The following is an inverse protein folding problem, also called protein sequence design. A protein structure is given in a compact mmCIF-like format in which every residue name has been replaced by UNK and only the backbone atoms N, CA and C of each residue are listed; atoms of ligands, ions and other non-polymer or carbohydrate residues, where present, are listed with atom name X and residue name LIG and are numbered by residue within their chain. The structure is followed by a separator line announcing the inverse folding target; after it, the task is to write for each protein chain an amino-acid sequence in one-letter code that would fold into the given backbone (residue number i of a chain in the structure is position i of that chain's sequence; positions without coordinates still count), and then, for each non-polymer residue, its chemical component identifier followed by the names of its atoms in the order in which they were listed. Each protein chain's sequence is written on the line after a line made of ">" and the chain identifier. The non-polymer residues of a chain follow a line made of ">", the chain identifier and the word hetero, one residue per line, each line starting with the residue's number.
data_IF_774088990819
#
_entry.id   IF_774088990819
#
_cell.length_a   1.000
_cell.length_b   1.000
_cell.length_c   1.000
_cell.angle_alpha   90.00
_cell.angle_beta   90.00
_cell.angle_gamma   90.00
#
_symmetry.space_group_name_H-M   'P 1'
#
loop_
_entity.id
_entity.type
_entity.pdbx_description
1 polymer ?
#
# COMPACT_ATOMS: atom_id res chain seq x y z
N UNK A 1 5.65 -20.81 -5.88
CA UNK A 1 5.97 -21.89 -5.75
C UNK A 1 5.65 -22.51 -7.57
N UNK A 2 7.00 -23.01 -7.84
CA UNK A 2 6.49 -23.60 -9.36
C UNK A 2 5.80 -25.29 -9.30
N UNK A 3 6.52 -25.34 -8.56
CA UNK A 3 5.86 -27.09 -8.03
C UNK A 3 3.89 -27.29 -7.83
N UNK A 4 4.19 -26.16 -7.01
CA UNK A 4 2.30 -26.29 -7.04
C UNK A 4 1.94 -25.70 -7.94
N UNK A 5 2.24 -24.84 -8.71
CA UNK A 5 1.51 -24.16 -10.17
C UNK A 5 1.86 -25.15 -10.57
N UNK A 6 2.77 -26.18 -11.15
CA UNK A 6 2.74 -27.58 -12.02
C UNK A 6 1.76 -28.54 -11.65
N UNK A 7 1.75 -28.68 -10.21
CA UNK A 7 0.78 -29.69 -9.58
C UNK A 7 -0.85 -29.45 -10.01
N UNK A 8 -0.92 -28.61 -9.94
CA UNK A 8 -2.59 -27.56 -10.80
C UNK A 8 -2.75 -27.98 -11.95
N UNK A 9 -1.57 -27.96 -12.75
CA UNK A 9 -1.93 -28.00 -14.42
C UNK A 9 -2.41 -26.68 -15.13
N UNK A 10 -2.55 -25.61 -14.03
CA UNK A 10 -3.73 -24.31 -14.46
C UNK A 10 -2.44 -23.17 -14.13
N UNK A 11 -0.92 -23.26 -14.41
CA UNK A 11 -0.10 -22.56 -13.63
C UNK A 11 -0.43 -20.86 -13.81
N UNK A 12 -1.50 -20.39 -14.78
CA UNK A 12 -1.43 -19.09 -14.81
C UNK A 12 -2.81 -18.58 -13.63
N UNK A 13 -3.13 -19.34 -13.71
CA UNK A 13 -5.01 -18.92 -12.73
C UNK A 13 -4.52 -19.31 -11.27
N UNK A 14 -3.49 -20.08 -10.91
CA UNK A 14 -2.63 -20.32 -10.02
C UNK A 14 -2.11 -18.84 -9.34
N UNK A 15 -1.03 -18.59 -10.47
CA UNK A 15 -0.53 -17.21 -9.57
C UNK A 15 -1.24 -16.06 -9.90
N UNK A 16 -2.27 -15.92 -10.75
CA UNK A 16 -3.22 -14.73 -10.68
C UNK A 16 -3.84 -15.06 -9.23
N UNK A 17 -4.20 -16.16 -8.63
CA UNK A 17 -4.73 -15.99 -7.13
C UNK A 17 -3.52 -15.80 -6.14
N UNK A 18 -2.42 -16.21 -6.42
CA UNK A 18 -1.36 -16.13 -5.35
C UNK A 18 -1.57 -13.78 -5.24
N UNK A 19 -0.80 -14.16 -7.12
CA UNK A 19 -0.62 -12.32 -6.80
C UNK A 19 -1.68 -11.61 -6.44
N UNK A 20 -3.17 -11.80 -6.35
CA UNK A 20 -4.20 -10.95 -5.50
C UNK A 20 -3.98 -10.89 -4.69
N UNK A 21 -3.45 -11.74 -3.46
CA UNK A 21 -3.10 -11.61 -1.95
C UNK A 21 -2.06 -10.17 -1.88
N UNK A 22 -1.02 -10.31 -2.75
CA UNK A 22 0.54 -8.96 -2.42
C UNK A 22 -0.38 -7.77 -3.38
N UNK A 23 -1.54 -7.86 -4.29
CA UNK A 23 -2.33 -6.42 -4.57
C UNK A 23 -3.21 -6.03 -3.36
N UNK A 24 -3.60 -6.55 -2.89
CA UNK A 24 -4.48 -6.52 -1.54
C UNK A 24 -3.80 -5.88 -0.37
N UNK A 25 -2.75 -6.63 0.13
CA UNK A 25 -1.52 -6.03 0.38
C UNK A 25 -1.09 -4.61 0.24
N UNK A 26 -0.95 -4.15 -1.15
CA UNK A 26 -0.30 -3.03 -1.07
C UNK A 26 -0.88 -2.14 -1.02
N UNK A 27 -2.69 -2.32 -1.57
CA UNK A 27 -3.57 -1.61 -2.01
C UNK A 27 -3.91 -1.12 0.02
N UNK A 28 -3.96 -2.30 0.92
CA UNK A 28 -4.00 -1.14 1.89
C UNK A 28 -2.93 -0.63 2.69
N UNK A 29 -1.96 -0.93 2.25
CA UNK A 29 -0.93 0.21 2.35
C UNK A 29 -1.09 1.11 2.02
N UNK A 30 -1.15 1.53 0.77
CA UNK A 30 -1.65 2.80 0.10
C UNK A 30 -2.64 3.52 0.88
N UNK A 31 -3.64 3.13 1.32
CA UNK A 31 -4.82 2.78 1.83
C UNK A 31 -4.25 3.74 3.26
N UNK A 32 -3.31 2.88 4.19
CA UNK A 32 -2.85 3.03 5.49
C UNK A 32 -2.03 4.43 5.32
N UNK A 33 -1.28 4.91 4.25
CA UNK A 33 -0.22 6.01 4.29
C UNK A 33 -1.49 7.10 4.40
N UNK A 34 -2.23 6.92 3.17
CA UNK A 34 -3.15 7.93 2.80
C UNK A 34 -3.53 8.69 3.99
N UNK A 35 -4.37 7.96 5.19
CA UNK A 35 -4.56 8.08 6.36
C UNK A 35 -3.80 8.68 7.49
N UNK A 36 -2.28 7.93 7.83
CA UNK A 36 -1.35 8.22 8.35
C UNK A 36 0.11 8.47 8.60
N UNK A 37 -0.06 7.75 6.81
CA UNK A 37 2.26 8.14 6.46
C UNK A 37 1.92 9.30 7.51
N UNK A 38 3.67 9.43 7.29
CA UNK A 38 4.22 10.71 8.46
C UNK A 38 5.69 10.62 7.82
N UNK A 39 6.06 11.38 6.83
CA UNK A 39 7.45 11.49 6.47
C UNK A 39 8.36 11.78 7.44
N UNK A 40 7.99 12.18 8.73
CA UNK A 40 8.95 12.13 10.04
C UNK A 40 9.62 11.40 10.51
N UNK A 41 8.66 10.43 10.45
CA UNK A 41 8.75 8.60 11.19
C UNK A 41 8.79 7.48 9.68
N UNK A 42 8.53 7.85 8.13
CA UNK A 42 9.25 6.91 7.37
C UNK A 42 9.19 7.47 6.52
N UNK A 43 10.24 7.85 6.22
CA UNK A 43 11.03 8.97 4.93
C UNK A 43 10.64 9.07 3.53
N UNK A 44 10.18 7.73 3.36
CA UNK A 44 9.81 7.13 1.85
C UNK A 44 7.89 6.93 1.95
N UNK A 45 7.85 7.19 2.66
CA UNK A 45 6.06 7.73 3.00
C UNK A 45 6.12 9.46 2.72
N UNK A 46 4.52 9.57 1.92
CA UNK A 46 3.88 11.14 2.12
C UNK A 46 3.34 11.08 3.70
N UNK A 47 3.03 11.96 3.91
CA UNK A 47 2.39 13.01 4.78
C UNK A 47 0.87 12.65 4.47
N UNK A 48 -0.07 11.97 5.42
CA UNK A 48 -1.26 11.47 5.01
C UNK A 48 -2.09 12.89 5.91
N UNK A 49 -3.41 12.11 5.87
CA UNK A 49 -4.45 13.33 6.43
C UNK A 49 -4.31 13.36 8.38
N UNK A 50 -4.04 12.23 8.64
CA UNK A 50 -3.85 12.14 10.42
C UNK A 50 -2.92 13.45 10.65
N UNK A 51 -1.47 13.20 10.37
CA UNK A 51 -0.35 14.18 10.73
C UNK A 51 -1.02 15.77 10.13
N UNK A 52 -1.68 15.94 9.43
CA UNK A 52 -2.16 17.47 8.57
C UNK A 52 -3.11 17.91 9.01
N UNK A 53 -3.89 17.10 9.90
CA UNK A 53 -5.18 17.68 10.76
C UNK A 53 -4.96 17.47 12.43
N UNK A 54 -3.65 17.27 12.89
CA UNK A 54 -3.64 17.38 14.16
C UNK A 54 -3.58 18.17 15.16
N UNK A 55 -3.71 19.55 14.82
CA UNK A 55 -4.11 20.66 15.55
C UNK A 55 -5.30 21.24 15.82
N UNK A 56 -5.60 22.00 16.84
CA UNK A 56 -7.01 22.78 16.62
C UNK A 56 -6.31 24.06 16.37
N UNK A 57 -4.85 24.38 16.43
CA UNK A 57 -4.69 25.88 16.55
C UNK A 57 -4.07 26.31 15.00
N UNK A 58 -4.30 25.26 14.47
CA UNK A 58 -3.63 25.56 12.89
C UNK A 58 -4.45 26.18 11.99
N UNK A 59 -3.97 26.08 10.78
CA UNK A 59 -5.05 27.21 9.95
C UNK A 59 -5.32 26.60 9.35
N UNK A 60 -6.09 25.11 9.34
CA UNK A 60 -6.56 24.35 8.93
C UNK A 60 -7.77 23.59 9.77
N UNK A 61 -7.86 24.41 10.91
CA UNK A 61 -8.56 23.65 12.57
C UNK A 61 -10.19 23.85 12.14
N UNK A 62 -10.37 24.67 11.36
CA UNK A 62 -11.78 24.85 10.31
C UNK A 62 -12.56 24.11 9.83
N UNK A 63 -11.54 22.64 9.39
CA UNK A 63 -12.24 21.21 8.82
C UNK A 63 -11.71 20.36 10.14
N UNK A 64 -11.64 20.61 11.42
CA UNK A 64 -11.76 19.71 12.25
C UNK A 64 -12.70 19.83 13.37
N UNK A 65 -13.49 18.80 13.64
CA UNK A 65 -14.55 18.63 14.27
C UNK A 65 -14.46 18.29 15.67
N UNK A 66 -13.96 18.52 16.62
CA UNK A 66 -13.70 18.08 17.83
C UNK A 66 -14.72 18.37 18.82
N UNK A 67 -15.16 16.76 19.42
CA UNK A 67 -16.35 16.27 20.27
C UNK A 67 -15.92 16.70 21.63
N UNK A 68 -14.27 16.96 21.73
CA UNK A 68 -14.23 17.38 23.80
C UNK A 68 -13.84 15.70 24.15
N UNK A 69 -13.86 14.76 23.42
CA UNK A 69 -13.27 13.34 24.14
C UNK A 69 -11.29 13.74 24.60
N UNK A 70 -11.47 13.31 25.76
CA UNK A 70 -10.06 13.13 26.53
C UNK A 70 -9.44 11.59 26.86
N UNK A 71 -9.85 10.57 26.46
CA UNK A 71 -9.75 9.05 26.39
C UNK A 71 -8.25 8.93 25.41
N UNK A 72 -7.73 7.65 25.86
CA UNK A 72 -7.11 7.36 24.58
C UNK A 72 -7.90 6.34 23.45
N UNK A 73 -8.88 6.07 23.84
CA UNK A 73 -10.02 5.28 22.53
C UNK A 73 -10.74 5.87 21.89
N UNK A 74 -10.22 7.40 21.34
CA UNK A 74 -10.76 7.87 20.42
C UNK A 74 -10.95 7.41 18.68
N UNK A 75 -11.39 7.39 18.72
CA UNK A 75 -11.88 7.12 16.98
C UNK A 75 -11.74 8.24 15.83
N UNK A 76 -10.96 8.65 15.04
CA UNK A 76 -11.00 9.56 13.85
C UNK A 76 -12.02 9.33 13.24
N UNK A 77 -13.14 9.84 12.56
CA UNK A 77 -14.16 9.47 11.40
C UNK A 77 -13.54 10.97 10.26
N UNK A 78 -13.58 10.44 8.76
CA UNK A 78 -12.88 11.21 7.49
C UNK A 78 -14.18 11.55 6.68
N UNK A 79 -14.24 12.47 6.66
CA UNK A 79 -15.04 12.75 5.45
C UNK A 79 -14.30 13.61 4.53
N UNK A 80 -14.13 12.63 3.46
CA UNK A 80 -13.13 12.92 2.16
C UNK A 80 -14.04 13.47 0.82
N UNK A 81 -13.82 14.75 0.57
CA UNK A 81 -14.81 14.71 -0.61
C UNK A 81 -13.35 14.76 -2.17
N UNK A 82 -13.48 13.97 -2.93
CA UNK A 82 -12.43 13.80 -3.46
C UNK A 82 -13.01 14.65 -5.36
N UNK A 83 -12.47 15.43 -6.02
CA UNK A 83 -12.35 15.95 -7.25
C UNK A 83 -11.28 17.41 -7.74
N UNK A 84 -11.70 17.50 -8.80
CA UNK A 84 -10.13 18.48 -8.76
C UNK A 84 -9.86 19.46 -8.72
N UNK A 85 -11.24 20.30 -7.28
CA UNK A 85 -10.68 21.89 -6.81
C UNK A 85 -10.52 21.52 -5.11
N UNK A 86 -11.08 20.12 -5.01
CA UNK A 86 -11.11 19.93 -3.64
C UNK A 86 -9.77 18.50 -2.80
N UNK A 87 -9.90 17.31 -3.12
CA UNK A 87 -8.98 16.54 -2.95
C UNK A 87 -8.45 15.38 -4.42
N UNK A 88 -7.13 15.25 -4.30
CA UNK A 88 -6.87 14.53 -5.77
C UNK A 88 -5.39 14.21 -5.80
N UNK A 89 -4.88 13.09 -6.50
CA UNK A 89 -3.54 12.79 -6.20
C UNK A 89 -2.72 13.28 -7.17
N UNK A 90 -1.51 13.94 -7.16
CA UNK A 90 -0.73 14.43 -8.08
C UNK A 90 0.71 13.57 -8.45
N UNK A 91 0.76 13.49 -9.75
CA UNK A 91 2.13 12.79 -9.81
C UNK A 91 2.87 13.56 -11.50
N UNK A 92 4.11 13.13 -11.78
CA UNK A 92 5.20 13.36 -12.65
C UNK A 92 4.34 13.29 -13.96
N UNK A 93 4.15 14.27 -15.05
CA UNK A 93 3.93 13.74 -16.31
C UNK A 93 5.46 13.12 -17.07
N UNK A 94 4.85 11.76 -17.46
CA UNK A 94 5.08 10.95 -17.95
C UNK A 94 5.67 9.45 -16.76
N UNK A 95 5.45 9.96 -15.75
CA UNK A 95 5.57 8.21 -14.45
C UNK A 95 4.22 7.92 -14.72
N UNK A 96 3.99 6.93 -14.81
CA UNK A 96 3.40 5.65 -14.38
C UNK A 96 2.62 5.80 -13.25
N UNK A 97 1.45 6.37 -12.77
CA UNK A 97 0.81 6.63 -11.53
C UNK A 97 0.33 4.99 -11.05
N UNK A 98 -0.04 4.73 -9.52
CA UNK A 98 -0.50 3.61 -9.28
C UNK A 98 0.44 2.65 -8.83
N UNK A 99 -0.16 1.19 -8.87
CA UNK A 99 -0.27 -0.42 -8.58
C UNK A 99 0.47 -0.36 -10.18
N UNK A 100 1.95 -0.99 -10.17
CA UNK A 100 2.58 -1.47 -11.05
C UNK A 100 2.79 -2.81 -10.67
N UNK A 101 2.74 -3.37 -11.93
CA UNK A 101 2.73 -5.24 -11.74
C UNK A 101 3.67 -5.86 -12.99
N UNK A 102 4.31 -6.31 -12.96
CA UNK A 102 5.64 -6.90 -13.82
C UNK A 102 5.48 -8.30 -13.52
N UNK A 103 4.94 -9.07 -14.76
CA UNK A 103 5.33 -10.77 -14.69
C UNK A 103 7.16 -10.92 -15.11
N UNK A 104 8.14 -11.22 -14.29
CA UNK A 104 9.15 -11.65 -14.34
C UNK A 104 9.43 -12.52 -14.85
N UNK A 105 8.46 -13.66 -15.07
CA UNK A 105 8.37 -14.37 -15.56
C UNK A 105 8.84 -15.72 -14.37
N UNK A 106 9.50 -17.05 -15.11
CA UNK A 106 10.35 -17.86 -14.09
C UNK A 106 11.63 -17.39 -13.59
N UNK A 107 11.72 -17.52 -12.38
CA UNK A 107 13.65 -17.29 -11.80
C UNK A 107 13.93 -17.89 -10.82
N UNK A 108 14.95 -18.67 -10.85
CA UNK A 108 16.23 -19.45 -9.61
C UNK A 108 16.00 -18.43 -8.70
N UNK A 109 15.37 -18.73 -7.56
CA UNK A 109 16.03 -18.38 -6.06
C UNK A 109 16.80 -19.01 -5.16
N UNK A 110 18.06 -18.94 -4.88
CA UNK A 110 19.05 -18.98 -4.18
C UNK A 110 19.19 -19.39 -2.74
N UNK A 111 19.48 -20.04 -1.93
CA UNK A 111 19.94 -19.66 -0.29
C UNK A 111 18.66 -19.61 -0.10
N UNK A 112 17.38 -20.46 -0.56
CA UNK A 112 16.26 -20.33 0.70
C UNK A 112 16.44 -20.83 1.86
N UNK A 113 17.12 -21.64 2.05
CA UNK A 113 17.03 -22.33 3.57
C UNK A 113 18.05 -21.85 4.29
N UNK A 114 19.24 -21.38 3.35
CA UNK A 114 20.52 -20.91 4.15
C UNK A 114 21.70 -21.68 4.29
N UNK A 115 21.00 -23.22 3.56
CA UNK A 115 22.16 -24.36 3.51
C UNK A 115 22.51 -23.94 1.78
N UNK A 116 22.23 -23.43 1.11
CA UNK A 116 22.32 -23.22 -0.42
C UNK A 116 21.61 -24.11 -1.50
N UNK A 117 20.34 -24.26 -1.08
CA UNK A 117 19.11 -25.06 -1.82
C UNK A 117 18.98 -24.02 -2.87
N UNK A 118 18.29 -24.63 -3.49
CA UNK A 118 18.01 -23.53 -5.05
C UNK A 118 16.58 -23.98 -5.25
N UNK A 119 15.87 -23.45 -5.68
CA UNK A 119 14.38 -23.87 -5.90
C UNK A 119 14.17 -22.79 -7.39
N UNK A 120 13.28 -23.42 -8.02
CA UNK A 120 12.59 -22.29 -9.14
C UNK A 120 11.28 -21.84 -9.01
N UNK A 121 10.89 -20.50 -9.09
CA UNK A 121 9.66 -20.09 -8.80
C UNK A 121 9.10 -18.78 -9.60
N UNK A 122 8.10 -18.38 -9.51
CA UNK A 122 7.68 -17.28 -10.52
C UNK A 122 7.96 -15.77 -9.90
N UNK A 123 8.13 -14.70 -10.06
CA UNK A 123 8.60 -13.67 -10.11
C UNK A 123 7.79 -12.53 -10.87
N UNK A 124 6.71 -11.99 -9.59
CA UNK A 124 5.82 -10.72 -9.99
C UNK A 124 6.52 -9.63 -8.93
N UNK A 125 6.94 -8.46 -9.63
CA UNK A 125 7.26 -7.08 -9.06
C UNK A 125 6.37 -6.05 -9.43
#
# INVERSE_FOLDING_TARGET
>A
DKALADLNGNTAAFRLSEDAAHIEGMAQELASTTFYGNEGTEPEAFTGLAPRYNSLSAQNADNIIDFGGTGSDNMSIWLCVWGPQTGFGIFPKGSKAGLQMTDKGQVTIENIDGAGGRMEGYRTH
#
